data_IF_720675168233
#
_entry.id   IF_720675168233
#
_cell.length_a   1.000
_cell.length_b   1.000
_cell.length_c   1.000
_cell.angle_alpha   90.00
_cell.angle_beta   90.00
_cell.angle_gamma   90.00
#
_symmetry.space_group_name_H-M   'P 1'
#
loop_
_entity.id
_entity.type
_entity.pdbx_description
1 polymer ?
#
# COMPACT_ATOMS: atom_id res chain seq x y z
N UNK A 1 -14.38 15.43 8.35
CA UNK A 1 -13.64 15.16 6.65
C UNK A 1 -14.44 13.87 6.22
N UNK A 2 -14.53 13.61 5.21
CA UNK A 2 -14.67 12.42 4.78
C UNK A 2 -13.42 11.34 4.18
N UNK A 3 -13.31 10.34 3.25
CA UNK A 3 -12.22 9.73 2.72
C UNK A 3 -12.98 9.78 1.00
N UNK A 4 -13.80 10.94 1.04
CA UNK A 4 -14.54 10.45 -0.25
C UNK A 4 -13.21 11.34 -1.09
N UNK A 5 -12.59 11.14 -2.24
CA UNK A 5 -12.06 12.02 -3.08
C UNK A 5 -10.70 11.53 -2.62
N UNK A 6 -10.07 10.56 -1.91
CA UNK A 6 -8.99 10.36 -1.29
C UNK A 6 -8.81 8.99 -2.35
N UNK A 7 -7.38 9.55 -3.02
CA UNK A 7 -6.99 8.11 -3.85
C UNK A 7 -5.72 6.89 -3.53
N UNK A 8 -6.27 5.99 -3.80
CA UNK A 8 -5.18 4.66 -3.20
C UNK A 8 -4.50 4.07 -4.20
N UNK A 9 -3.48 3.74 -4.29
CA UNK A 9 -2.64 3.05 -5.67
C UNK A 9 -2.34 1.39 -4.52
N UNK A 10 -3.05 0.43 -4.99
CA UNK A 10 -2.83 -0.54 -4.65
C UNK A 10 -1.52 -1.70 -5.20
N UNK A 11 -0.73 -2.28 -5.10
CA UNK A 11 0.30 -2.96 -6.17
C UNK A 11 0.41 -3.81 -5.76
N UNK A 12 0.80 -4.84 -6.81
CA UNK A 12 1.41 -6.28 -6.17
C UNK A 12 2.67 -6.28 -6.61
N UNK A 13 3.58 -7.02 -5.71
CA UNK A 13 5.09 -6.85 -5.66
C UNK A 13 5.60 -8.07 -6.22
N UNK A 14 4.91 -9.21 -6.22
CA UNK A 14 5.29 -10.30 -6.38
C UNK A 14 4.37 -11.40 -7.15
N UNK A 15 5.52 -12.45 -7.73
CA UNK A 15 4.40 -13.39 -8.95
C UNK A 15 3.25 -14.40 -8.12
N UNK A 16 3.72 -14.58 -7.02
CA UNK A 16 2.97 -15.39 -6.04
C UNK A 16 1.98 -15.12 -5.13
N UNK A 17 1.27 -13.89 -5.87
CA UNK A 17 0.59 -13.01 -4.79
C UNK A 17 -0.90 -13.48 -4.99
N UNK A 18 -1.72 -13.38 -4.01
CA UNK A 18 -2.74 -13.82 -3.62
C UNK A 18 -3.77 -12.47 -4.10
N UNK A 19 -3.71 -12.25 -5.39
CA UNK A 19 -4.97 -11.43 -6.15
C UNK A 19 -6.36 -11.50 -4.75
N UNK A 20 -6.99 -12.18 -4.20
CA UNK A 20 -7.76 -12.73 -3.69
C UNK A 20 -8.03 -11.44 -2.48
N UNK A 21 -6.67 -11.64 -1.74
CA UNK A 21 -6.40 -10.58 -0.62
C UNK A 21 -6.42 -9.31 -0.80
N UNK A 22 -5.62 -8.72 -1.99
CA UNK A 22 -5.51 -7.52 -2.87
C UNK A 22 -6.75 -7.02 -2.91
N UNK A 23 -7.75 -7.55 -3.39
CA UNK A 23 -9.19 -7.65 -4.32
C UNK A 23 -10.06 -7.58 -3.09
N UNK A 24 -10.10 -8.10 -1.60
CA UNK A 24 -10.68 -8.00 -0.33
C UNK A 24 -10.32 -7.02 -0.07
N UNK A 25 -8.87 -6.05 -0.16
CA UNK A 25 -8.62 -4.90 0.74
C UNK A 25 -9.37 -4.11 -0.32
N UNK A 26 -9.01 -3.72 -1.84
CA UNK A 26 -9.66 -3.00 -2.93
C UNK A 26 -10.91 -2.45 -2.36
N UNK A 27 -11.86 -3.29 -2.15
CA UNK A 27 -13.36 -3.69 -1.89
C UNK A 27 -13.86 -2.95 -0.61
N UNK A 28 -13.30 -3.08 0.27
CA UNK A 28 -13.26 -2.64 1.55
C UNK A 28 -13.01 -1.04 1.57
N UNK A 29 -11.45 -0.62 1.18
CA UNK A 29 -11.52 0.61 0.86
C UNK A 29 -12.40 1.52 0.23
N UNK A 30 -13.11 0.76 -1.18
CA UNK A 30 -14.28 1.36 -2.06
C UNK A 30 -15.28 1.64 -0.98
N UNK A 31 -15.57 0.77 -0.05
CA UNK A 31 -16.97 0.66 0.29
C UNK A 31 -16.60 1.81 1.55
N UNK A 32 -15.41 1.75 1.99
CA UNK A 32 -15.45 3.29 3.43
C UNK A 32 -15.21 4.18 2.48
N UNK A 33 -15.18 4.66 0.94
CA UNK A 33 -15.77 5.68 0.34
C UNK A 33 -14.20 6.08 -0.50
N UNK A 34 -13.19 5.38 -0.88
CA UNK A 34 -12.02 5.85 -1.00
C UNK A 34 -11.78 5.41 -2.94
N UNK A 35 -11.62 6.41 -3.57
CA UNK A 35 -11.06 5.93 -5.05
C UNK A 35 -9.82 4.63 -4.93
N UNK A 36 -9.88 3.60 -5.60
CA UNK A 36 -8.93 2.38 -5.24
C UNK A 36 -8.57 1.97 -6.87
N UNK A 37 -7.27 2.41 -7.01
CA UNK A 37 -6.45 2.27 -8.42
C UNK A 37 -5.55 0.84 -8.22
N UNK A 38 -6.16 -0.20 -8.89
CA UNK A 38 -5.07 -1.15 -8.77
C UNK A 38 -4.51 -1.53 -10.02
N UNK A 39 -2.88 -1.35 -9.55
CA UNK A 39 -1.50 -1.58 -10.55
C UNK A 39 -1.20 -2.88 -11.10
N UNK A 40 -1.45 -3.89 -10.61
CA UNK A 40 -1.08 -5.28 -10.92
C UNK A 40 0.25 -5.27 -9.98
N UNK A 41 0.52 -6.28 -10.82
CA UNK A 41 2.18 -6.40 -10.28
C UNK A 41 2.60 -5.66 -11.33
N UNK A 42 3.78 -4.77 -10.56
CA UNK A 42 4.78 -3.61 -11.51
C UNK A 42 5.81 -3.62 -10.78
N UNK A 43 6.70 -2.89 -11.63
CA UNK A 43 8.18 -2.87 -11.10
C UNK A 43 8.16 -1.40 -10.33
N UNK A 44 9.36 -0.89 -9.78
CA UNK A 44 9.33 0.36 -8.66
C UNK A 44 9.13 1.28 -9.38
N UNK A 45 9.20 1.04 -10.78
CA UNK A 45 9.46 2.65 -11.58
C UNK A 45 8.23 3.03 -12.22
N UNK A 46 7.27 1.98 -12.11
CA UNK A 46 6.27 1.98 -12.89
C UNK A 46 4.91 2.26 -11.68
N UNK A 47 5.59 1.56 -10.47
CA UNK A 47 4.63 1.67 -9.25
C UNK A 47 4.21 3.21 -8.89
N UNK A 48 5.81 4.40 -9.17
CA UNK A 48 5.90 5.40 -9.10
C UNK A 48 5.29 6.26 -9.69
N UNK A 49 5.16 5.62 -11.26
CA UNK A 49 4.77 6.52 -12.10
C UNK A 49 3.43 6.86 -11.99
N UNK A 50 2.64 5.34 -11.82
CA UNK A 50 1.33 5.73 -11.55
C UNK A 50 0.74 6.31 -10.17
N UNK A 51 1.54 6.69 -9.25
CA UNK A 51 1.15 6.89 -8.26
C UNK A 51 0.94 8.48 -8.22
N UNK A 52 2.42 9.36 -9.07
CA UNK A 52 1.98 10.46 -9.59
C UNK A 52 1.29 10.86 -10.47
N UNK A 53 1.21 10.15 -11.65
CA UNK A 53 0.30 10.40 -12.69
C UNK A 53 -1.23 10.36 -12.29
N UNK A 54 -1.58 9.33 -11.29
CA UNK A 54 -2.78 9.46 -10.93
C UNK A 54 -3.05 10.26 -9.89
N UNK A 55 -2.34 10.42 -9.56
CA UNK A 55 -1.94 12.06 -8.03
C UNK A 55 -2.63 11.25 -6.72
N UNK A 56 -1.88 10.07 -6.56
CA UNK A 56 -2.64 9.28 -5.47
C UNK A 56 -2.20 10.08 -3.75
N UNK A 57 -3.49 9.62 -2.72
CA UNK A 57 -2.75 9.91 -1.75
C UNK A 57 -2.50 9.14 -0.39
N UNK A 58 -1.23 7.55 -1.15
CA UNK A 58 -1.50 6.61 -0.26
C UNK A 58 -0.80 5.76 -1.12
N UNK A 59 -0.22 4.72 -1.17
CA UNK A 59 0.26 3.47 -1.73
C UNK A 59 -0.03 2.67 -0.41
N UNK A 60 -0.34 1.09 -1.49
CA UNK A 60 -0.47 -0.16 -0.59
C UNK A 60 0.16 -1.15 -1.15
N UNK A 61 0.94 -1.49 -0.92
CA UNK A 61 1.25 -2.86 -1.22
C UNK A 61 1.27 -4.36 -0.62
N UNK A 62 1.23 -5.08 -1.82
CA UNK A 62 0.86 -6.42 -1.59
C UNK A 62 2.23 -7.25 -1.56
N UNK A 63 3.15 -7.75 -0.35
CA UNK A 63 4.45 -7.56 -0.73
C UNK A 63 4.68 -9.56 -0.50
N UNK A 64 5.75 -9.89 -1.19
CA UNK A 64 6.47 -11.03 -0.60
C UNK A 64 7.50 -10.67 0.41
N UNK A 65 8.75 -12.29 0.37
CA UNK A 65 9.26 -12.32 1.38
C UNK A 65 10.43 -11.22 1.68
N UNK A 66 10.84 -10.33 0.86
CA UNK A 66 11.87 -9.66 0.03
C UNK A 66 12.02 -8.25 0.02
N UNK A 67 12.47 -7.91 1.42
CA UNK A 67 11.70 -6.35 2.11
C UNK A 67 12.88 -5.44 0.86
N UNK A 68 14.03 -6.07 0.42
CA UNK A 68 14.90 -4.82 -0.67
C UNK A 68 13.80 -4.57 -1.72
N UNK A 69 12.68 -5.34 -2.02
CA UNK A 69 12.38 -4.93 -2.80
C UNK A 69 11.07 -3.52 -3.05
N UNK A 70 10.54 -4.09 -1.36
CA UNK A 70 9.11 -3.51 -0.55
C UNK A 70 10.29 -1.60 -0.81
N UNK A 71 11.65 -1.61 0.19
CA UNK A 71 12.41 -0.74 0.36
C UNK A 71 12.47 -0.02 -1.02
N UNK A 72 12.85 -0.38 -1.99
CA UNK A 72 13.04 0.30 -3.53
C UNK A 72 11.88 1.04 -3.93
N UNK A 73 10.53 0.48 -3.76
CA UNK A 73 9.22 0.75 -4.47
C UNK A 73 9.21 2.44 -3.49
N UNK A 74 9.55 2.15 -2.26
CA UNK A 74 9.19 2.80 -1.35
C UNK A 74 10.18 4.38 -1.98
N UNK A 75 11.48 4.14 -1.89
CA UNK A 75 12.23 5.30 -2.52
C UNK A 75 11.74 5.63 -3.84
N UNK A 76 11.55 4.92 -5.01
CA UNK A 76 10.67 5.74 -6.35
C UNK A 76 9.69 5.96 -6.18
N UNK A 77 8.72 6.16 -5.44
CA UNK A 77 7.82 6.75 -5.11
C UNK A 77 8.24 8.26 -4.25
N UNK A 78 8.64 8.40 -3.04
CA UNK A 78 9.10 9.06 -2.32
C UNK A 78 10.00 9.94 -3.09
N UNK A 79 10.55 10.07 -4.42
CA UNK A 79 11.12 10.55 -4.81
C UNK A 79 10.55 12.12 -5.70
N UNK A 80 9.14 11.39 -5.78
CA UNK A 80 7.95 12.63 -6.43
C UNK A 80 7.72 13.15 -5.28
N UNK A 81 7.07 12.79 -4.39
CA UNK A 81 6.30 13.24 -2.99
C UNK A 81 7.04 12.38 -1.80
N UNK A 82 7.60 13.14 -0.94
CA UNK A 82 8.67 12.39 -0.41
C UNK A 82 8.39 11.93 1.56
N UNK A 83 6.52 12.55 1.33
CA UNK A 83 6.02 12.45 2.13
C UNK A 83 5.04 11.36 2.02
N UNK A 84 4.69 10.93 1.00
CA UNK A 84 3.87 10.12 0.26
C UNK A 84 3.77 8.84 1.41
N UNK A 85 2.50 8.99 2.32
CA UNK A 85 2.24 7.30 2.89
C UNK A 85 2.17 5.91 2.15
N UNK A 86 2.59 4.96 2.93
CA UNK A 86 2.76 3.96 2.28
C UNK A 86 2.59 2.74 3.31
N UNK A 87 1.20 1.77 3.01
CA UNK A 87 1.23 0.68 4.15
C UNK A 87 1.49 -0.53 3.05
N UNK A 88 1.96 -1.86 3.79
CA UNK A 88 2.03 -2.81 3.22
C UNK A 88 1.87 -4.19 3.59
N UNK A 89 1.23 -5.26 3.19
CA UNK A 89 0.18 -6.07 3.71
C UNK A 89 0.62 -7.70 3.03
N UNK A 90 0.74 -8.81 3.67
CA UNK A 90 1.05 -10.09 2.89
C UNK A 90 2.28 -10.72 3.78
N UNK A 91 2.44 -11.99 3.25
CA UNK A 91 3.90 -12.72 3.81
C UNK A 91 4.86 -12.03 4.29
N UNK A 92 5.10 -11.39 5.33
CA UNK A 92 5.83 -10.56 6.04
C UNK A 92 6.44 -11.08 7.20
N UNK A 93 7.45 -11.74 7.26
CA UNK A 93 8.21 -12.00 8.22
C UNK A 93 8.34 -11.12 9.62
N UNK A 94 8.48 -11.05 11.12
CA UNK A 94 8.26 -10.13 11.93
C UNK A 94 9.63 -9.56 12.16
N UNK A 95 10.73 -10.08 11.80
CA UNK A 95 12.40 -8.75 11.53
C UNK A 95 11.27 -8.29 10.56
N UNK A 96 11.12 -8.11 9.35
CA UNK A 96 10.76 -7.39 7.90
C UNK A 96 9.48 -6.36 8.71
N UNK A 97 8.39 -7.11 8.99
CA UNK A 97 7.32 -6.39 9.75
C UNK A 97 7.98 -5.13 10.63
N UNK A 98 9.15 -5.27 11.62
CA UNK A 98 9.78 -4.25 12.41
C UNK A 98 10.76 -2.67 11.95
N UNK A 99 11.58 -3.64 10.71
CA UNK A 99 12.28 -2.92 10.02
C UNK A 99 11.64 -2.12 9.03
N UNK A 100 10.43 -2.29 8.39
CA UNK A 100 9.45 -1.53 7.42
C UNK A 100 8.83 -0.43 9.05
N UNK A 101 8.13 -0.89 9.93
CA UNK A 101 7.86 0.37 10.59
C UNK A 101 8.69 0.77 11.08
N UNK A 102 9.78 0.86 11.27
CA UNK A 102 11.05 1.37 11.88
C UNK A 102 11.07 2.53 10.64
N UNK A 103 10.59 2.54 9.44
CA UNK A 103 10.83 3.52 8.16
C UNK A 103 9.95 4.16 8.04
N UNK A 104 8.48 4.14 9.15
CA UNK A 104 7.32 4.97 8.64
C UNK A 104 6.43 4.26 7.87
N UNK A 105 6.72 2.74 7.92
CA UNK A 105 5.28 1.90 6.95
C UNK A 105 4.18 0.94 7.91
N UNK A 106 3.40 0.84 7.66
CA UNK A 106 2.50 0.23 8.31
C UNK A 106 2.08 -0.54 7.87
N UNK A 107 2.67 -2.22 8.18
CA UNK A 107 2.82 -3.27 7.92
C UNK A 107 1.61 -4.21 8.66
N UNK A 108 0.49 -4.99 7.87
CA UNK A 108 -0.58 -5.95 8.04
C UNK A 108 -0.15 -7.11 7.80
N UNK A 109 -0.06 -8.18 8.63
CA UNK A 109 0.57 -9.43 8.15
C UNK A 109 -0.43 -10.17 7.81
N UNK A 110 -0.34 -11.57 7.38
CA UNK A 110 -1.82 -12.45 6.58
C UNK A 110 -2.38 -12.52 7.74
N UNK A 111 -4.19 -12.78 7.56
CA UNK A 111 -5.05 -12.48 9.22
C UNK A 111 -5.67 -11.11 9.68
N UNK A 112 -4.74 -9.99 9.32
CA UNK A 112 -5.40 -8.60 9.50
C UNK A 112 -6.39 -8.29 9.45
N UNK A 113 -7.73 -8.43 10.23
CA UNK A 113 -8.86 -7.84 9.84
C UNK A 113 -8.92 -6.68 9.01
N UNK A 114 -9.85 -6.58 8.02
CA UNK A 114 -10.36 -5.43 7.08
C UNK A 114 -10.66 -4.23 7.93
N UNK A 115 -11.08 -4.13 9.16
CA UNK A 115 -11.67 -2.94 9.20
C UNK A 115 -10.49 -2.25 9.85
N UNK A 116 -9.02 -2.65 10.04
CA UNK A 116 -8.38 -2.09 10.92
C UNK A 116 -7.29 -1.69 9.18
N UNK A 117 -7.36 -2.25 8.38
CA UNK A 117 -6.56 -1.31 7.69
C UNK A 117 -7.61 -0.34 6.86
N UNK A 118 -8.58 -0.55 7.00
CA UNK A 118 -9.64 0.91 6.56
C UNK A 118 -8.92 1.63 7.29
N UNK A 119 -8.89 1.58 8.71
CA UNK A 119 -8.57 2.58 10.11
C UNK A 119 -7.17 3.23 9.54
N UNK A 120 -6.40 2.31 9.02
CA UNK A 120 -4.97 3.15 9.04
C UNK A 120 -4.89 4.30 8.01
N UNK A 121 -5.74 3.14 6.85
CA UNK A 121 -5.76 4.60 5.07
C UNK A 121 -6.70 5.99 5.79
N UNK A 122 -7.48 5.61 6.53
CA UNK A 122 -8.34 6.70 6.98
C UNK A 122 -7.37 7.54 7.85
N UNK A 123 -6.39 7.00 8.47
CA UNK A 123 -5.18 7.60 9.20
C UNK A 123 -4.43 8.46 8.52
N UNK A 124 -3.81 7.60 7.48
CA UNK A 124 -3.00 8.10 7.03
C UNK A 124 -2.76 9.11 5.72
N UNK A 125 -3.93 8.98 5.30
CA UNK A 125 -4.26 10.25 4.43
C UNK A 125 -5.62 11.28 5.21
N UNK A 126 -5.39 11.80 6.23
CA UNK A 126 -6.11 12.59 7.43
C UNK A 126 -4.67 13.52 7.51
N UNK A 127 -5.19 14.79 7.38
CA UNK A 127 -4.38 15.64 7.36
C UNK A 127 -4.27 16.68 8.86
#
# INVERSE_FOLDING_TARGET
>A
MTTANKRILLAKTALDGHWRGLSLVARALRDAGFDVIMAGMARAEEIAQAASVEDVDLVGLNVGGRIEIVERIVAEVRKNRADMPVFAGGAVAPWMKRKLEEQGIDVFPPGSALPDIVAAAERLTTE
#
